data_IF_683167055012
#
_entry.id   IF_683167055012
#
_cell.length_a   1.000
_cell.length_b   1.000
_cell.length_c   1.000
_cell.angle_alpha   90.00
_cell.angle_beta   90.00
_cell.angle_gamma   90.00
#
_symmetry.space_group_name_H-M   'P 1'
#
loop_
_entity.id
_entity.type
_entity.pdbx_description
1 polymer ?
#
# COMPACT_ATOMS: atom_id res chain seq x y z
N UNK A 1 16.75 14.72 22.67
CA UNK A 1 17.24 13.77 24.21
C UNK A 1 15.77 13.67 24.22
N UNK A 2 15.56 12.25 24.85
CA UNK A 2 14.14 11.38 25.45
C UNK A 2 14.07 11.39 26.69
N UNK A 3 12.97 11.62 27.52
CA UNK A 3 12.86 11.77 28.57
C UNK A 3 13.47 10.49 29.19
N UNK A 4 13.98 10.44 30.71
CA UNK A 4 14.22 9.24 31.12
C UNK A 4 13.03 8.57 32.17
N UNK A 5 12.04 9.40 32.04
CA UNK A 5 11.07 9.37 33.04
C UNK A 5 9.60 9.84 32.54
N UNK A 6 8.25 8.91 32.61
CA UNK A 6 7.27 9.52 32.50
C UNK A 6 6.90 11.19 32.23
N UNK A 7 5.96 11.12 31.54
CA UNK A 7 5.01 12.73 31.27
C UNK A 7 4.26 12.87 31.47
N UNK A 8 3.63 13.04 32.49
CA UNK A 8 1.98 13.24 32.88
C UNK A 8 0.99 14.09 32.04
N UNK A 9 0.41 13.19 30.72
CA UNK A 9 -0.43 14.07 29.89
C UNK A 9 -1.34 15.32 30.57
N UNK A 10 -1.46 15.26 31.40
CA UNK A 10 -2.43 16.15 32.60
C UNK A 10 -2.11 17.02 33.04
N UNK A 11 -0.44 17.49 32.96
CA UNK A 11 0.27 18.52 33.26
C UNK A 11 0.47 19.25 31.90
N UNK A 12 0.52 18.86 31.04
CA UNK A 12 0.62 19.58 29.63
C UNK A 12 -0.20 20.59 29.25
N UNK A 13 0.23 21.50 28.72
CA UNK A 13 -0.94 22.55 28.40
C UNK A 13 -2.00 22.24 27.30
N UNK A 14 -3.24 22.22 27.31
CA UNK A 14 -4.32 21.98 26.70
C UNK A 14 -4.51 21.74 25.24
N UNK A 15 -3.47 22.97 24.48
CA UNK A 15 -3.44 23.07 23.29
C UNK A 15 -2.29 21.58 22.63
N UNK A 16 -1.30 21.51 23.69
CA UNK A 16 -0.54 20.27 23.74
C UNK A 16 -1.33 19.07 23.76
N UNK A 17 -2.50 18.10 24.64
CA UNK A 17 -2.75 17.86 24.67
C UNK A 17 -4.36 17.37 23.47
N UNK A 18 -4.53 18.61 23.38
CA UNK A 18 -5.16 18.36 22.27
C UNK A 18 -4.64 17.76 21.12
N UNK A 19 -3.69 17.76 20.48
CA UNK A 19 -2.75 17.23 19.34
C UNK A 19 -2.43 15.82 19.30
N UNK A 20 -2.14 15.35 20.67
CA UNK A 20 -1.67 14.05 21.03
C UNK A 20 -2.54 12.84 20.05
N UNK A 21 -1.65 12.03 18.96
CA UNK A 21 -2.22 10.80 18.54
C UNK A 21 -2.75 11.24 17.02
N UNK A 22 -3.42 13.15 16.66
CA UNK A 22 -3.61 13.46 15.77
C UNK A 22 -2.36 14.13 14.99
N UNK A 23 -2.88 13.32 13.29
CA UNK A 23 -2.47 13.53 11.75
C UNK A 23 -2.35 15.08 11.39
N UNK A 24 -1.35 15.54 10.94
CA UNK A 24 -1.76 16.63 10.10
C UNK A 24 -3.14 16.71 9.42
N UNK A 25 -3.54 17.97 8.86
CA UNK A 25 -4.25 17.64 7.85
C UNK A 25 -4.15 17.33 6.52
N UNK A 26 -2.97 17.51 6.05
CA UNK A 26 -2.10 16.93 4.67
C UNK A 26 -2.42 15.22 4.97
N UNK A 27 -1.61 14.75 5.86
CA UNK A 27 -1.70 13.33 6.10
C UNK A 27 -2.54 12.35 6.85
N UNK A 28 -3.87 13.05 7.03
CA UNK A 28 -5.10 12.53 6.85
C UNK A 28 -5.56 11.60 5.86
N UNK A 29 -5.24 11.95 4.25
CA UNK A 29 -5.47 11.04 3.22
C UNK A 29 -4.64 9.69 3.54
N UNK A 30 -3.37 9.49 3.32
CA UNK A 30 -2.46 8.99 3.65
C UNK A 30 -2.93 7.74 5.06
N UNK A 31 -3.46 8.25 6.34
CA UNK A 31 -3.32 7.91 7.23
C UNK A 31 -5.11 6.46 7.19
N UNK A 32 -5.92 7.37 6.46
CA UNK A 32 -6.87 6.50 5.70
C UNK A 32 -6.71 5.17 4.90
N UNK A 33 -5.57 5.96 3.91
CA UNK A 33 -4.90 4.82 3.17
C UNK A 33 -4.63 3.82 4.33
N UNK A 34 -3.66 3.75 5.03
CA UNK A 34 -3.33 2.58 5.48
C UNK A 34 -4.44 2.03 6.29
N UNK A 35 -5.37 2.76 6.86
CA UNK A 35 -6.31 2.18 7.42
C UNK A 35 -7.12 0.97 7.09
N UNK A 36 -7.25 1.79 5.35
CA UNK A 36 -7.88 0.38 4.66
C UNK A 36 -7.18 -0.82 4.31
N UNK A 37 -5.73 -0.64 4.09
CA UNK A 37 -4.94 -1.62 4.22
C UNK A 37 -5.11 -2.38 5.52
N UNK A 38 -5.51 -2.02 6.24
CA UNK A 38 -6.47 -2.65 8.02
C UNK A 38 -4.91 -2.56 9.04
N UNK A 39 -3.90 -0.84 8.82
CA UNK A 39 -3.21 -0.60 10.08
C UNK A 39 -4.17 -0.02 11.21
N UNK A 40 -3.26 -0.05 12.09
CA UNK A 40 -4.40 0.46 13.41
C UNK A 40 -3.74 1.10 14.30
N UNK A 41 -3.89 2.22 15.01
CA UNK A 41 -3.12 3.02 16.08
C UNK A 41 -3.50 2.55 17.62
N UNK A 42 -1.98 2.15 17.94
CA UNK A 42 -1.64 1.21 19.09
C UNK A 42 -1.28 2.15 20.30
N UNK A 43 -1.73 3.55 20.37
CA UNK A 43 -1.60 4.40 21.72
C UNK A 43 -0.02 4.60 21.81
N UNK A 44 1.09 4.78 20.53
CA UNK A 44 2.30 5.16 20.70
C UNK A 44 1.92 6.42 19.39
N UNK A 45 2.75 7.34 19.90
CA UNK A 45 2.80 8.69 19.41
C UNK A 45 4.41 8.72 19.12
N UNK A 46 4.84 9.61 17.60
CA UNK A 46 5.93 10.20 17.56
C UNK A 46 6.51 11.15 18.97
N UNK A 47 7.67 11.17 19.44
CA UNK A 47 8.20 11.72 19.88
C UNK A 47 8.58 13.84 20.35
N UNK A 48 8.47 14.08 18.65
CA UNK A 48 8.78 14.88 18.30
C UNK A 48 7.37 15.65 18.34
N UNK A 49 5.99 15.45 17.58
CA UNK A 49 5.59 16.08 17.09
C UNK A 49 3.72 15.15 17.25
N UNK A 50 4.20 14.59 18.52
CA UNK A 50 2.97 13.30 19.04
C UNK A 50 2.17 12.75 17.80
N UNK A 51 2.29 12.27 16.43
CA UNK A 51 1.29 12.02 15.33
C UNK A 51 1.47 10.33 15.78
N UNK A 52 -0.03 10.11 15.36
CA UNK A 52 0.34 8.41 15.61
C UNK A 52 1.07 7.71 15.15
N UNK A 53 1.58 6.51 16.11
CA UNK A 53 2.07 5.30 14.97
C UNK A 53 1.31 4.29 14.82
N UNK A 54 1.13 4.03 13.46
CA UNK A 54 0.29 2.94 12.71
C UNK A 54 1.14 2.09 12.87
N UNK A 55 0.21 0.25 12.99
CA UNK A 55 1.19 -0.80 12.78
C UNK A 55 -0.09 -1.82 12.53
N UNK A 56 0.17 -2.88 11.22
CA UNK A 56 -0.33 -4.09 11.42
C UNK A 56 0.43 -5.00 10.86
N UNK A 57 -0.44 -6.18 11.31
CA UNK A 57 0.33 -7.80 10.78
C UNK A 57 0.48 -8.08 9.27
N UNK A 58 1.59 -8.80 9.29
CA UNK A 58 1.87 -8.54 7.07
C UNK A 58 0.82 -9.43 6.86
N UNK A 59 0.10 -10.07 7.48
CA UNK A 59 -1.45 -10.93 7.24
C UNK A 59 -2.81 -10.17 6.82
N UNK A 60 -2.49 -9.39 7.33
CA UNK A 60 -3.77 -8.39 7.52
C UNK A 60 -3.89 -7.17 6.44
N UNK A 61 -2.80 -7.17 5.87
CA UNK A 61 -2.46 -6.12 5.06
C UNK A 61 -3.09 -6.51 3.68
N UNK A 62 -4.50 -5.58 3.54
CA UNK A 62 -5.33 -6.28 2.17
C UNK A 62 -4.32 -6.31 0.91
N UNK A 63 -4.05 -5.66 0.67
CA UNK A 63 -3.20 -5.64 -0.74
C UNK A 63 -2.45 -6.97 -0.72
N UNK A 64 -1.14 -6.89 0.48
CA UNK A 64 -0.77 -7.85 -0.06
C UNK A 64 -1.62 -9.66 0.34
N UNK A 65 -2.40 -9.63 1.18
CA UNK A 65 -3.38 -10.96 1.26
C UNK A 65 -3.95 -11.40 -0.40
N UNK A 66 -4.66 -10.34 -0.93
CA UNK A 66 -5.31 -10.10 -1.58
C UNK A 66 -4.25 -10.39 -3.46
N UNK A 67 -3.44 -10.28 -3.05
CA UNK A 67 -1.94 -10.02 -4.20
C UNK A 67 -1.85 -11.58 -4.77
N UNK A 68 -2.03 -11.97 -6.06
CA UNK A 68 -2.21 -13.08 -6.49
C UNK A 68 -0.53 -13.23 -7.75
N UNK A 69 -0.57 -14.35 -8.40
CA UNK A 69 0.39 -14.07 -9.78
C UNK A 69 -0.27 -14.67 -10.67
N UNK A 70 0.10 -13.65 -11.82
CA UNK A 70 -0.10 -14.28 -13.16
C UNK A 70 0.74 -14.25 -14.32
N UNK A 71 0.52 -14.76 -15.17
CA UNK A 71 1.10 -15.39 -16.11
C UNK A 71 0.87 -14.34 -17.34
N UNK A 72 2.53 -13.11 -17.74
CA UNK A 72 1.75 -11.88 -18.89
C UNK A 72 1.66 -12.91 -19.94
N UNK A 73 0.52 -12.00 -20.75
CA UNK A 73 0.70 -11.83 -22.34
C UNK A 73 0.26 -11.19 -22.48
N UNK A 74 1.16 -10.76 -23.74
CA UNK A 74 1.24 -9.26 -24.19
C UNK A 74 -0.08 -9.59 -25.26
N UNK A 75 -0.93 -8.45 -25.56
CA UNK A 75 -1.79 -8.28 -26.61
C UNK A 75 -2.98 -7.12 -25.97
N UNK A 76 -3.71 -7.06 -26.85
CA UNK A 76 -4.98 -5.70 -26.80
C UNK A 76 -5.97 -6.09 -25.85
N UNK A 77 -6.68 -5.26 -24.99
CA UNK A 77 -7.71 -5.96 -24.83
C UNK A 77 -8.71 -4.84 -24.15
N UNK A 78 -10.25 -4.61 -23.83
CA UNK A 78 -11.18 -4.18 -24.03
C UNK A 78 -11.60 -4.06 -22.23
N UNK A 79 -10.80 -4.62 -21.17
CA UNK A 79 -11.36 -4.64 -20.07
C UNK A 79 -11.27 -3.56 -19.47
N UNK A 80 -12.19 -2.88 -18.10
CA UNK A 80 -12.18 -1.62 -17.78
C UNK A 80 -11.77 -2.61 -16.03
N UNK A 81 -11.66 -3.39 -15.52
CA UNK A 81 -10.90 -3.49 -14.52
C UNK A 81 -9.86 -3.39 -13.75
N UNK A 82 -9.45 -2.29 -12.82
CA UNK A 82 -8.11 -2.00 -12.71
C UNK A 82 -7.74 -2.80 -11.50
N UNK A 83 -5.93 -2.94 -11.55
CA UNK A 83 -5.28 -3.88 -11.19
C UNK A 83 -3.75 -2.68 -10.27
N UNK A 84 -3.72 -3.23 -9.25
CA UNK A 84 -2.10 -2.52 -9.01
C UNK A 84 -1.38 -3.67 -9.36
N UNK A 85 -0.73 -3.85 -9.84
CA UNK A 85 0.69 -4.70 -10.84
C UNK A 85 1.68 -4.24 -10.90
N UNK A 86 2.99 -5.13 -10.20
CA UNK A 86 4.11 -5.00 -10.30
C UNK A 86 4.85 -6.35 -11.19
N UNK A 87 6.09 -6.14 -11.73
CA UNK A 87 7.14 -6.84 -11.73
C UNK A 87 7.36 -8.00 -10.45
N UNK A 88 7.93 -9.42 -10.61
CA UNK A 88 8.92 -10.09 -10.00
C UNK A 88 9.98 -9.65 -9.85
N UNK A 89 10.82 -8.38 -10.02
CA UNK A 89 12.44 -7.87 -9.67
C UNK A 89 12.32 -6.91 -8.87
N UNK A 90 13.50 -8.03 -7.70
CA UNK A 90 13.88 -7.35 -6.42
C UNK A 90 14.92 -5.74 -7.02
N UNK A 91 15.97 -6.58 -8.15
CA UNK A 91 16.38 -4.90 -8.41
C UNK A 91 15.93 -4.23 -9.03
N UNK A 92 15.14 -4.03 -10.33
CA UNK A 92 14.20 -3.50 -10.98
C UNK A 92 12.89 -3.44 -11.14
N UNK A 93 12.64 -3.49 -9.89
CA UNK A 93 10.88 -3.54 -9.83
C UNK A 93 10.36 -2.01 -10.38
N UNK A 94 9.21 -2.29 -10.40
CA UNK A 94 8.21 -1.64 -11.10
C UNK A 94 6.67 -1.98 -11.00
N UNK A 95 6.19 -0.80 -10.82
CA UNK A 95 4.69 -1.10 -10.85
C UNK A 95 3.80 -0.38 -11.44
N UNK A 96 2.50 -0.43 -11.51
CA UNK A 96 1.89 0.18 -12.53
C UNK A 96 0.09 0.29 -12.00
N UNK A 97 -0.55 0.90 -11.58
CA UNK A 97 -2.23 0.91 -11.71
C UNK A 97 -2.99 1.31 -12.76
N UNK A 98 -3.39 -0.20 -13.62
CA UNK A 98 -3.67 0.12 -15.22
C UNK A 98 -4.88 -0.87 -15.01
N UNK A 99 -5.42 -1.05 -16.49
CA UNK A 99 -6.32 -1.80 -16.50
C UNK A 99 -5.90 -3.27 -16.54
N UNK A 100 -6.43 -4.01 -16.89
CA UNK A 100 -5.97 -5.23 -16.94
C UNK A 100 -6.96 -6.66 -17.28
N UNK A 101 -6.66 -7.48 -18.66
CA UNK A 101 -7.75 -8.80 -18.88
C UNK A 101 -7.14 -9.95 -17.86
N UNK A 102 -7.50 -10.48 -16.62
CA UNK A 102 -6.93 -11.40 -16.17
C UNK A 102 -7.97 -12.15 -16.24
N UNK A 103 -7.44 -13.58 -16.34
CA UNK A 103 -8.32 -15.11 -16.29
C UNK A 103 -7.95 -15.94 -15.49
N UNK A 104 -9.06 -16.06 -14.49
CA UNK A 104 -8.48 -16.62 -13.35
C UNK A 104 -8.39 -18.37 -13.69
N UNK A 105 -8.83 -18.64 -14.34
CA UNK A 105 -8.85 -20.36 -15.48
C UNK A 105 -7.29 -20.53 -15.83
N UNK A 106 -6.78 -19.68 -16.62
CA UNK A 106 -5.42 -20.15 -17.02
C UNK A 106 -4.40 -19.60 -16.40
N UNK A 107 -4.77 -18.25 -15.17
CA UNK A 107 -4.00 -18.34 -14.51
C UNK A 107 -2.84 -17.16 -15.15
N UNK A 108 -3.46 -16.09 -16.67
CA UNK A 108 -2.94 -15.49 -17.30
C UNK A 108 -3.75 -13.96 -17.21
N UNK A 109 -3.18 -13.05 -17.32
CA UNK A 109 -3.22 -11.34 -17.45
C UNK A 109 -2.55 -11.18 -18.83
N UNK A 110 -3.61 -10.35 -19.66
CA UNK A 110 -3.43 -9.54 -20.35
C UNK A 110 -3.23 -8.39 -20.41
N UNK A 111 -1.83 -7.68 -20.71
CA UNK A 111 -1.24 -6.57 -20.74
C UNK A 111 -1.05 -6.24 -22.13
N UNK A 112 -1.31 -4.29 -22.10
CA UNK A 112 -1.10 -3.99 -23.02
C UNK A 112 0.34 -3.79 -23.74
N UNK A 113 1.11 -3.43 -24.44
CA UNK A 113 2.43 -3.30 -24.86
C UNK A 113 2.88 -2.17 -23.66
N UNK A 114 2.32 -1.10 -23.83
CA UNK A 114 2.36 -0.37 -23.35
C UNK A 114 3.04 -0.17 -21.46
N UNK A 115 1.76 -1.06 -20.95
CA UNK A 115 1.85 -1.70 -19.77
C UNK A 115 3.17 -3.01 -19.55
N UNK A 116 3.30 -3.58 -20.77
CA UNK A 116 4.65 -4.72 -20.49
C UNK A 116 5.55 -3.73 -20.34
N UNK A 117 6.32 -2.91 -21.13
CA UNK A 117 7.10 -2.11 -21.61
C UNK A 117 7.51 -1.20 -20.34
N UNK A 118 6.20 -0.34 -19.36
CA UNK A 118 6.45 0.19 -18.40
C UNK A 118 6.96 -0.88 -17.09
N UNK A 119 6.66 -1.94 -16.89
CA UNK A 119 6.77 -2.73 -16.09
C UNK A 119 8.06 -3.59 -16.48
N UNK A 120 8.66 -3.69 -17.35
CA UNK A 120 9.70 -4.43 -18.17
C UNK A 120 9.76 -6.17 -18.29
N UNK A 121 8.84 -6.24 -18.69
CA UNK A 121 7.96 -8.10 -18.84
C UNK A 121 8.08 -8.13 -20.09
N UNK A 122 7.77 -9.53 -20.57
CA UNK A 122 7.86 -9.79 -21.71
C UNK A 122 6.72 -11.21 -21.55
N UNK A 123 5.53 -11.56 -22.72
CA UNK A 123 5.27 -12.54 -22.25
C UNK A 123 5.60 -13.99 -21.89
N UNK A 124 4.97 -14.47 -21.04
CA UNK A 124 5.80 -15.51 -20.12
C UNK A 124 6.21 -15.55 -18.80
N UNK A 125 6.38 -14.27 -18.88
CA UNK A 125 7.14 -13.61 -17.48
C UNK A 125 6.11 -13.54 -16.27
N UNK A 126 6.50 -13.48 -15.42
CA UNK A 126 5.25 -13.39 -14.09
C UNK A 126 5.08 -11.96 -13.59
N UNK A 127 4.06 -11.71 -13.59
CA UNK A 127 3.72 -10.28 -12.44
C UNK A 127 3.16 -10.49 -10.98
N UNK A 128 2.87 -9.98 -10.35
CA UNK A 128 2.22 -9.64 -9.03
C UNK A 128 0.97 -8.73 -8.87
N UNK A 129 -0.07 -9.18 -8.80
CA UNK A 129 -1.10 -8.17 -8.94
C UNK A 129 -2.65 -8.22 -7.57
N UNK A 130 -3.41 -7.48 -7.55
CA UNK A 130 -4.36 -7.21 -6.67
C UNK A 130 -5.40 -6.34 -7.44
N UNK A 131 -6.44 -6.55 -7.42
CA UNK A 131 -7.73 -5.51 -7.78
C UNK A 131 -7.84 -4.57 -6.93
N UNK A 132 -8.32 -3.25 -7.38
CA UNK A 132 -8.64 -2.22 -7.00
C UNK A 132 -9.87 -1.93 -7.02
#
# INVERSE_FOLDING_TARGET
>A
MMPKLPIYINLLSEEAQAVIGKVHDNTKPALRLLQKEGFICRDYVDIFDAGPTVECDLNNIDTVRQSFRAKVSIAEHSSTQHYLICNTSFENFRAVAQPAAFDNESQTVILSREVAEALEVASGDWVRMTAQ
#
